data_IF_377817425193
#
_entry.id   IF_377817425193
#
_cell.length_a   1.000
_cell.length_b   1.000
_cell.length_c   1.000
_cell.angle_alpha   90.00
_cell.angle_beta   90.00
_cell.angle_gamma   90.00
#
_symmetry.space_group_name_H-M   'P 1'
#
loop_
_entity.id
_entity.type
_entity.pdbx_description
1 polymer ?
#
# COMPACT_ATOMS: atom_id res chain seq x y z
N UNK A 1 60.54 1.32 -50.56
CA UNK A 1 61.24 1.94 -49.73
C UNK A 1 61.13 1.55 -48.12
N UNK A 2 61.83 1.75 -47.27
CA UNK A 2 61.66 0.46 -46.58
C UNK A 2 60.99 0.95 -45.08
N UNK A 3 60.71 0.10 -44.36
CA UNK A 3 60.72 -0.21 -42.61
C UNK A 3 60.15 0.85 -41.96
N UNK A 4 59.49 0.21 -40.43
CA UNK A 4 60.11 0.97 -39.21
C UNK A 4 58.25 1.03 -39.06
N UNK A 5 57.76 0.55 -37.52
CA UNK A 5 59.03 -0.09 -36.59
C UNK A 5 57.66 -0.89 -36.10
N UNK A 6 58.33 -1.67 -35.27
CA UNK A 6 57.47 -2.48 -33.82
C UNK A 6 57.52 -1.75 -32.84
N UNK A 7 56.92 -2.51 -31.65
CA UNK A 7 57.02 -2.13 -30.25
C UNK A 7 55.64 -1.23 -29.69
N UNK A 8 54.98 -2.16 -28.36
CA UNK A 8 56.02 -2.73 -27.39
C UNK A 8 54.75 -3.07 -26.46
N UNK A 9 54.62 -4.36 -26.13
CA UNK A 9 53.89 -5.36 -24.98
C UNK A 9 53.74 -4.31 -23.90
N UNK A 10 52.95 -4.41 -23.11
CA UNK A 10 52.74 -3.76 -21.26
C UNK A 10 51.52 -3.27 -20.92
N UNK A 11 50.68 -4.01 -20.31
CA UNK A 11 50.69 -4.81 -18.97
C UNK A 11 49.27 -5.13 -18.02
N UNK A 12 49.61 -6.23 -17.86
CA UNK A 12 48.31 -6.63 -16.43
C UNK A 12 48.15 -6.07 -15.51
N UNK A 13 47.03 -5.11 -15.17
CA UNK A 13 46.46 -4.45 -14.06
C UNK A 13 45.57 -4.93 -13.21
N UNK A 14 45.85 -6.11 -12.86
CA UNK A 14 44.40 -6.96 -11.89
C UNK A 14 44.01 -5.45 -11.09
N UNK A 15 43.29 -5.02 -10.72
CA UNK A 15 42.79 -4.28 -9.28
C UNK A 15 41.42 -5.01 -8.84
N UNK A 16 41.84 -5.55 -7.84
CA UNK A 16 40.87 -6.84 -6.64
C UNK A 16 40.21 -5.39 -6.03
N UNK A 17 39.06 -5.67 -5.31
CA UNK A 17 38.47 -5.29 -4.31
C UNK A 17 37.46 -4.22 -4.18
N UNK A 18 36.51 -4.54 -4.63
CA UNK A 18 35.02 -3.63 -4.00
C UNK A 18 34.17 -4.96 -3.50
N UNK A 19 34.84 -5.34 -2.40
CA UNK A 19 33.44 -6.37 -1.39
C UNK A 19 32.65 -5.12 -0.80
N UNK A 20 31.52 -4.65 -1.73
CA UNK A 20 30.44 -4.05 -0.80
C UNK A 20 30.16 -4.91 0.51
N UNK A 21 30.51 -4.04 1.35
CA UNK A 21 29.69 -4.70 2.69
C UNK A 21 28.80 -4.19 2.83
N UNK A 22 27.67 -5.18 2.62
CA UNK A 22 26.34 -4.71 3.44
C UNK A 22 26.31 -5.03 4.57
N UNK A 23 26.84 -4.02 5.38
CA UNK A 23 26.19 -4.01 6.94
C UNK A 23 24.91 -2.99 6.70
N UNK A 24 24.16 -4.25 6.65
CA UNK A 24 22.25 -4.06 6.38
C UNK A 24 22.01 -4.48 7.90
N UNK A 25 21.60 -3.24 8.20
CA UNK A 25 21.05 -3.74 10.00
C UNK A 25 20.24 -4.64 10.01
N UNK A 26 20.22 -6.45 10.58
CA UNK A 26 19.12 -7.19 10.77
C UNK A 26 18.49 -6.89 12.07
N UNK A 27 17.80 -5.53 11.86
CA UNK A 27 17.18 -5.74 13.05
C UNK A 27 15.84 -6.78 13.15
N UNK A 28 16.24 -7.64 13.45
CA UNK A 28 15.08 -8.73 13.60
C UNK A 28 14.39 -8.47 15.16
N UNK A 29 13.50 -7.57 14.97
CA UNK A 29 12.73 -7.15 15.99
C UNK A 29 11.11 -7.85 15.87
N UNK A 30 11.51 -9.14 17.08
CA UNK A 30 9.77 -9.58 17.08
C UNK A 30 9.27 -8.88 18.01
N UNK A 31 8.43 -7.74 18.07
CA UNK A 31 7.66 -7.28 19.16
C UNK A 31 6.82 -6.33 18.14
N UNK A 32 5.84 -6.59 18.13
CA UNK A 32 5.10 -5.29 17.76
C UNK A 32 5.26 -3.89 17.68
N UNK A 33 6.08 -3.28 16.92
CA UNK A 33 6.32 -2.24 16.63
C UNK A 33 5.61 -0.78 16.41
N UNK A 34 5.40 -0.02 18.39
CA UNK A 34 4.27 0.85 18.44
C UNK A 34 4.78 1.75 17.16
N UNK A 35 5.99 1.88 16.55
CA UNK A 35 6.15 2.77 15.21
C UNK A 35 5.28 2.40 14.03
N UNK A 36 4.77 1.06 14.06
CA UNK A 36 4.33 0.09 12.70
C UNK A 36 2.84 0.76 13.14
N UNK A 37 2.48 0.46 14.26
CA UNK A 37 1.07 0.64 14.58
C UNK A 37 0.64 2.23 14.54
N UNK A 38 1.91 2.96 14.86
CA UNK A 38 1.56 4.42 14.79
C UNK A 38 1.39 5.22 13.41
N UNK A 39 2.51 4.70 12.39
CA UNK A 39 2.59 4.50 10.95
C UNK A 39 1.29 4.08 10.32
N UNK A 40 0.69 3.01 10.53
CA UNK A 40 -0.51 2.56 10.21
C UNK A 40 -1.98 3.45 10.26
N UNK A 41 -2.30 3.89 11.94
CA UNK A 41 -2.99 4.70 12.43
C UNK A 41 -3.05 6.31 11.59
N UNK A 42 -1.61 6.52 11.32
CA UNK A 42 -1.37 7.80 10.94
C UNK A 42 -2.45 7.81 9.24
N UNK A 43 -1.66 6.62 8.71
CA UNK A 43 -2.09 6.57 7.10
C UNK A 43 -3.18 6.20 6.66
N UNK A 44 -4.34 5.27 8.21
CA UNK A 44 -5.89 4.99 8.01
C UNK A 44 -6.46 6.70 8.57
N UNK A 45 -5.80 7.59 8.79
CA UNK A 45 -6.49 8.82 9.26
C UNK A 45 -5.94 9.47 7.77
N UNK A 46 -4.70 10.01 7.45
CA UNK A 46 -4.34 10.08 6.15
C UNK A 46 -5.46 9.97 4.78
N UNK A 47 -5.90 8.27 4.57
CA UNK A 47 -6.86 8.42 4.01
C UNK A 47 -8.41 8.90 4.46
N UNK A 48 -8.14 9.13 5.26
CA UNK A 48 -9.73 9.87 6.00
C UNK A 48 -9.94 10.83 5.53
N UNK A 49 -9.46 11.72 5.50
CA UNK A 49 -8.57 13.26 4.84
C UNK A 49 -9.22 13.29 3.37
N UNK A 50 -8.35 12.27 2.82
CA UNK A 50 -9.19 12.24 1.35
C UNK A 50 -9.97 11.91 0.67
N UNK A 51 -10.89 10.84 1.62
CA UNK A 51 -11.92 10.41 1.13
C UNK A 51 -12.93 11.46 1.40
N UNK A 52 -12.96 12.45 2.49
CA UNK A 52 -13.72 13.31 2.96
C UNK A 52 -13.51 14.48 2.28
N UNK A 53 -12.25 14.12 1.50
CA UNK A 53 -12.38 15.60 0.14
C UNK A 53 -13.00 15.07 -0.84
N UNK A 54 -13.61 13.79 -1.51
CA UNK A 54 -14.23 12.83 -2.31
C UNK A 54 -15.60 13.74 -2.52
N UNK A 55 -15.73 14.32 -4.06
CA UNK A 55 -16.98 15.25 -4.34
C UNK A 55 -17.95 14.09 -4.74
N UNK A 56 -18.86 14.79 -3.18
CA UNK A 56 -20.22 14.06 -3.41
C UNK A 56 -19.83 13.07 -1.96
N UNK A 57 -19.20 13.11 -0.91
CA UNK A 57 -19.12 12.63 0.27
C UNK A 57 -19.35 12.87 0.61
N UNK A 58 -20.50 12.89 2.53
CA UNK A 58 -20.93 13.60 3.23
C UNK A 58 -20.17 13.11 4.42
N UNK A 59 -19.90 12.06 4.90
CA UNK A 59 -18.99 11.73 5.82
C UNK A 59 -18.44 10.49 5.83
N UNK A 60 -17.11 10.78 5.77
CA UNK A 60 -15.95 9.48 5.84
C UNK A 60 -15.32 9.42 7.23
N UNK A 61 -15.22 7.49 7.71
CA UNK A 61 -15.04 7.23 8.56
C UNK A 61 -13.94 6.23 8.18
N UNK A 62 -12.49 6.37 8.27
CA UNK A 62 -11.43 5.43 8.30
C UNK A 62 -10.67 4.96 9.79
N UNK A 63 -10.77 3.81 9.98
CA UNK A 63 -10.21 3.15 11.12
C UNK A 63 -9.33 1.74 11.03
N UNK A 64 -8.18 1.89 11.68
CA UNK A 64 -7.21 0.86 11.56
C UNK A 64 -7.18 -0.34 12.76
N UNK A 65 -7.72 -0.98 13.03
CA UNK A 65 -7.44 -2.01 14.09
C UNK A 65 -6.47 -3.59 14.07
N UNK A 66 -5.17 -3.55 14.90
CA UNK A 66 -4.18 -4.66 15.02
C UNK A 66 -4.61 -4.96 16.85
N UNK A 67 -5.51 -5.92 16.63
CA UNK A 67 -4.59 -6.10 18.23
C UNK A 67 -5.02 -7.56 18.59
N UNK A 68 -5.49 -8.22 19.21
CA UNK A 68 -5.44 -10.29 19.73
C UNK A 68 -6.73 -10.14 19.11
N UNK A 69 -7.52 -9.52 18.90
CA UNK A 69 -8.87 -10.23 18.42
C UNK A 69 -9.02 -10.05 17.05
N UNK A 70 -8.50 -9.09 16.81
CA UNK A 70 -8.86 -8.63 15.24
C UNK A 70 -7.22 -8.17 14.39
N UNK A 71 -6.90 -9.14 13.80
CA UNK A 71 -5.36 -9.01 13.59
C UNK A 71 -5.59 -7.58 12.18
N UNK A 72 -4.78 -6.40 12.05
CA UNK A 72 -4.20 -5.63 10.83
C UNK A 72 -5.84 -5.42 9.65
N UNK A 73 -6.81 -4.79 10.64
CA UNK A 73 -7.74 -4.52 9.72
C UNK A 73 -8.04 -3.40 9.51
N UNK A 74 -8.29 -2.48 8.42
CA UNK A 74 -9.17 -1.78 7.44
C UNK A 74 -10.26 -1.84 7.33
N UNK A 75 -10.86 -0.47 8.00
CA UNK A 75 -12.31 0.01 8.57
C UNK A 75 -12.40 0.94 7.80
N UNK A 76 -13.40 1.06 6.17
CA UNK A 76 -13.27 2.27 5.70
C UNK A 76 -15.46 1.88 5.10
N UNK A 77 -15.86 3.57 5.96
CA UNK A 77 -16.85 3.93 5.58
C UNK A 77 -17.50 5.07 5.12
N UNK A 78 -17.80 5.14 3.99
CA UNK A 78 -18.59 6.08 3.73
C UNK A 78 -19.74 6.91 3.29
N UNK A 79 -19.98 7.94 3.75
CA UNK A 79 -21.62 8.17 3.32
C UNK A 79 -21.71 9.40 2.17
N UNK A 80 -22.24 9.14 1.76
CA UNK A 80 -23.09 10.14 0.18
C UNK A 80 -24.26 10.95 0.01
N UNK A 81 -24.43 11.85 -0.47
CA UNK A 81 -25.31 12.67 -0.40
C UNK A 81 -26.44 11.97 -1.19
N UNK A 82 -26.28 11.27 -2.15
CA UNK A 82 -27.67 10.82 -3.20
C UNK A 82 -27.19 9.50 -3.80
N UNK A 83 -28.06 8.76 -2.98
CA UNK A 83 -28.15 7.16 -3.86
C UNK A 83 -27.60 6.66 -5.23
N UNK A 84 -27.77 7.92 -5.89
CA UNK A 84 -26.99 7.77 -7.35
C UNK A 84 -25.75 7.53 -7.53
N UNK A 85 -24.86 8.19 -6.29
CA UNK A 85 -23.59 8.40 -6.16
C UNK A 85 -22.62 7.07 -5.99
N UNK A 86 -23.31 6.19 -5.54
CA UNK A 86 -22.93 4.89 -4.33
C UNK A 86 -22.44 3.96 -5.38
N UNK A 87 -22.85 4.07 -6.54
CA UNK A 87 -22.11 3.11 -7.74
C UNK A 87 -21.06 3.95 -8.18
N UNK A 88 -20.86 4.83 -8.58
CA UNK A 88 -19.57 5.58 -8.70
C UNK A 88 -18.70 5.84 -7.65
N UNK A 89 -18.93 6.05 -6.13
CA UNK A 89 -18.09 6.11 -5.22
C UNK A 89 -17.30 5.24 -4.97
N UNK A 90 -18.16 4.01 -5.01
CA UNK A 90 -17.66 2.55 -4.34
C UNK A 90 -16.60 2.33 -5.00
N UNK A 91 -15.88 2.12 -6.10
CA UNK A 91 -15.17 2.00 -6.67
C UNK A 91 -13.64 2.74 -6.59
N UNK A 92 -13.93 4.12 -6.12
CA UNK A 92 -13.40 5.05 -5.85
C UNK A 92 -12.60 5.01 -4.45
N UNK A 93 -13.09 4.54 -3.58
CA UNK A 93 -13.22 4.60 -2.29
C UNK A 93 -12.68 2.91 -2.20
N UNK A 94 -12.62 2.03 -3.56
CA UNK A 94 -12.19 0.66 -2.79
C UNK A 94 -10.34 0.62 -3.08
N UNK A 95 -10.77 1.94 -4.71
CA UNK A 95 -9.19 1.83 -5.21
C UNK A 95 -8.12 2.33 -4.37
N UNK A 96 -8.96 3.86 -3.41
CA UNK A 96 -7.62 4.34 -2.55
C UNK A 96 -7.63 3.63 -1.53
N UNK A 97 -8.55 2.85 -0.84
CA UNK A 97 -8.43 1.57 0.33
C UNK A 97 -7.25 0.72 0.24
N UNK A 98 -7.32 0.16 -1.37
CA UNK A 98 -6.45 -0.09 -1.99
C UNK A 98 -4.73 0.12 -1.98
N UNK A 99 -5.09 1.29 -1.71
CA UNK A 99 -3.71 1.88 -2.50
C UNK A 99 -3.08 3.01 -1.18
N UNK A 100 -3.44 2.65 -0.21
CA UNK A 100 -3.35 3.06 0.98
C UNK A 100 -1.83 2.45 1.85
N UNK A 101 -0.71 3.77 2.56
CA UNK A 101 -0.05 2.71 3.02
C UNK A 101 0.03 2.22 4.51
N UNK A 102 -1.07 1.83 4.81
CA UNK A 102 -1.37 0.79 6.09
C UNK A 102 -0.48 -0.32 5.83
N UNK A 103 0.69 -0.76 6.53
CA UNK A 103 1.32 -1.70 6.45
C UNK A 103 1.66 -2.44 8.21
N UNK A 104 1.32 -3.53 8.56
CA UNK A 104 0.38 -4.83 8.07
C UNK A 104 -1.00 -4.36 7.66
N UNK A 105 -1.42 -5.34 6.75
CA UNK A 105 -3.35 -5.34 6.14
C UNK A 105 -3.52 -6.60 5.75
N UNK A 106 -4.32 -7.26 6.65
CA UNK A 106 -4.83 -8.91 6.23
C UNK A 106 -5.99 -8.57 5.83
N UNK A 107 -7.09 -7.58 6.28
CA UNK A 107 -8.25 -7.98 6.29
C UNK A 107 -8.41 -5.94 6.32
N UNK A 108 -9.65 -6.05 4.68
CA UNK A 108 -10.39 -4.60 4.16
C UNK A 108 -11.65 -4.75 4.39
N UNK A 109 -12.55 -3.73 4.70
CA UNK A 109 -13.72 -3.60 4.74
C UNK A 109 -14.04 -2.27 3.85
N UNK A 110 -14.58 -2.34 3.02
CA UNK A 110 -15.53 -1.15 2.51
C UNK A 110 -16.58 -0.82 2.24
N UNK A 111 -17.53 0.13 2.59
CA UNK A 111 -18.72 0.36 3.08
C UNK A 111 -19.19 1.80 2.11
N UNK A 112 -20.30 1.89 1.51
CA UNK A 112 -20.77 2.99 1.03
C UNK A 112 -21.96 3.27 1.08
N UNK A 113 -22.34 3.65 1.79
CA UNK A 113 -23.92 4.60 2.00
C UNK A 113 -24.31 5.54 1.93
N UNK A 114 -25.97 5.71 1.22
CA UNK A 114 -26.55 7.11 1.02
C UNK A 114 -26.86 7.56 2.45
N UNK A 115 -26.83 8.83 3.01
CA UNK A 115 -27.43 9.87 3.81
C UNK A 115 -29.24 9.18 3.98
N UNK A 116 -29.71 8.97 2.74
CA UNK A 116 -31.18 8.52 2.41
C UNK A 116 -31.24 6.93 2.43
N UNK A 117 -30.19 6.12 2.93
CA UNK A 117 -30.84 4.09 2.69
C UNK A 117 -29.59 3.38 2.54
N UNK A 118 -29.93 1.96 1.44
CA UNK A 118 -29.05 0.93 1.96
C UNK A 118 -28.14 1.25 0.91
N UNK A 119 -26.82 0.95 1.14
CA UNK A 119 -25.61 1.20 0.84
C UNK A 119 -24.97 -0.17 -0.09
N UNK A 120 -23.94 -0.29 -0.69
CA UNK A 120 -22.87 -0.91 -0.83
C UNK A 120 -21.87 -1.39 -0.17
N UNK A 121 -21.52 -2.95 0.23
CA UNK A 121 -20.20 -3.13 1.21
C UNK A 121 -19.74 -4.30 0.76
N UNK A 122 -18.01 -4.36 0.83
CA UNK A 122 -17.48 -5.26 -0.12
C UNK A 122 -16.12 -6.06 1.55
N UNK A 123 -16.50 -6.78 2.03
CA UNK A 123 -15.52 -7.49 2.83
C UNK A 123 -14.36 -7.96 1.81
N UNK A 124 -12.53 -7.72 2.55
CA UNK A 124 -11.80 -8.16 1.51
C UNK A 124 -11.11 -9.24 2.28
N UNK A 125 -10.35 -10.44 1.90
CA UNK A 125 -9.20 -11.31 2.76
C UNK A 125 -8.29 -11.15 2.37
N UNK A 126 -7.31 -9.77 2.77
CA UNK A 126 -5.99 -9.93 1.83
C UNK A 126 -5.16 -10.68 1.93
N UNK A 127 -5.52 -12.20 2.77
CA UNK A 127 -4.64 -13.25 3.26
C UNK A 127 -4.91 -14.51 1.84
N UNK A 128 -6.10 -14.20 0.95
CA UNK A 128 -6.71 -14.75 0.09
C UNK A 128 -5.60 -14.48 -0.96
N UNK A 129 -4.96 -15.34 -2.30
CA UNK A 129 -3.74 -14.60 -2.93
C UNK A 129 -5.06 -14.22 -4.19
N UNK A 130 -6.01 -14.76 -4.55
CA UNK A 130 -6.88 -14.47 -5.29
C UNK A 130 -7.40 -13.14 -5.37
N UNK A 131 -8.05 -12.91 -3.88
CA UNK A 131 -8.58 -11.34 -4.02
C UNK A 131 -7.18 -10.62 -4.42
N UNK A 132 -5.93 -10.95 -3.60
CA UNK A 132 -5.12 -9.78 -3.97
C UNK A 132 -4.46 -9.85 -5.17
N UNK A 133 -4.63 -10.65 -5.75
CA UNK A 133 -4.47 -10.86 -7.84
C UNK A 133 -5.63 -9.74 -8.34
N UNK A 134 -7.07 -10.03 -8.38
CA UNK A 134 -8.18 -9.44 -8.74
C UNK A 134 -7.43 -7.99 -8.12
N UNK A 135 -7.77 -7.19 -6.92
CA UNK A 135 -7.24 -6.37 -6.86
C UNK A 135 -6.18 -5.88 -7.28
N UNK A 136 -5.26 -6.67 -7.62
CA UNK A 136 -3.73 -5.73 -7.97
C UNK A 136 -3.97 -5.70 -9.48
N UNK A 137 -5.02 -6.79 -10.40
CA UNK A 137 -5.43 -6.35 -12.06
C UNK A 137 -6.13 -4.98 -12.09
N UNK A 138 -7.10 -4.90 -10.97
CA UNK A 138 -7.67 -4.11 -11.17
C UNK A 138 -6.93 -2.30 -11.09
N UNK A 139 -6.35 -2.60 -9.87
CA UNK A 139 -5.58 -1.25 -9.37
C UNK A 139 -4.43 -1.04 -9.11
N UNK A 140 -3.49 -2.07 -9.57
CA UNK A 140 -1.84 -1.83 -9.62
C UNK A 140 -1.14 -2.72 -8.10
N UNK A 141 -0.50 -2.69 -8.56
CA UNK A 141 0.11 -3.33 -7.00
C UNK A 141 0.34 -2.17 -5.50
N UNK A 142 -0.04 -3.03 -4.65
CA UNK A 142 0.15 -1.88 -3.48
C UNK A 142 1.54 -1.47 -3.00
N UNK A 143 1.69 -0.33 -2.64
CA UNK A 143 2.71 0.35 -2.23
C UNK A 143 3.80 0.23 -1.06
#
# INVERSE_FOLDING_TARGET
MPAGRAWTAGGAALIAAATLALTGCASFGAAGDSDTLEASEQAAADLQDELAGMPGVTTAFVGYQDDLTEQAHLRVNVEVAEAAQVETTFPEVEEAAWLCEVDPLLTMKVTVVPVSGSGTSQDYDLQDQQTVDDLTERWGERP
#
